data_IF_916663199016
#
_entry.id   IF_916663199016
#
_cell.length_a   1.000
_cell.length_b   1.000
_cell.length_c   1.000
_cell.angle_alpha   90.00
_cell.angle_beta   90.00
_cell.angle_gamma   90.00
#
_symmetry.space_group_name_H-M   'P 1'
#
loop_
_entity.id
_entity.type
_entity.pdbx_description
1 polymer ?
#
# COMPACT_ATOMS: atom_id res chain seq x y z
N UNK A 1 -56.60 6.91 5.08
CA UNK A 1 -55.80 6.77 3.97
C UNK A 1 -55.17 4.99 4.08
N UNK A 2 -55.62 4.09 3.57
CA UNK A 2 -54.88 3.02 3.90
C UNK A 2 -53.39 2.98 3.22
N UNK A 3 -52.35 2.85 3.45
CA UNK A 3 -50.76 2.57 2.89
C UNK A 3 -51.17 1.35 2.08
N UNK A 4 -50.51 1.33 0.64
CA UNK A 4 -50.75 0.84 -0.23
C UNK A 4 -49.49 -0.21 -0.13
N UNK A 5 -49.54 -1.62 -0.05
CA UNK A 5 -48.85 -2.57 0.38
C UNK A 5 -47.65 -2.96 -0.69
N UNK A 6 -46.64 -2.87 -0.19
CA UNK A 6 -45.42 -3.44 -0.81
C UNK A 6 -46.00 -4.72 -1.92
N UNK A 7 -45.42 -5.42 -3.20
CA UNK A 7 -45.85 -6.30 -4.00
C UNK A 7 -44.45 -7.00 -3.97
N UNK A 8 -45.10 -8.47 -4.16
CA UNK A 8 -43.90 -9.21 -4.21
C UNK A 8 -42.92 -8.87 -5.25
N UNK A 9 -43.58 -8.88 -6.76
CA UNK A 9 -42.82 -8.33 -7.99
C UNK A 9 -42.17 -6.51 -7.41
N UNK A 10 -42.73 -6.29 -6.97
CA UNK A 10 -41.66 -5.08 -6.11
C UNK A 10 -40.11 -5.71 -5.22
N UNK A 11 -40.46 -6.46 -4.79
CA UNK A 11 -39.20 -6.74 -3.88
C UNK A 11 -38.52 -7.45 -5.05
N UNK A 12 -38.90 -7.82 -5.59
CA UNK A 12 -38.28 -9.38 -6.77
C UNK A 12 -37.38 -8.04 -7.62
N UNK A 13 -37.83 -7.14 -8.20
CA UNK A 13 -37.22 -5.99 -8.65
C UNK A 13 -36.20 -5.54 -7.80
N UNK A 14 -36.78 -5.35 -7.38
CA UNK A 14 -35.34 -4.29 -6.17
C UNK A 14 -34.18 -5.18 -5.65
N UNK A 15 -34.25 -6.72 -5.40
CA UNK A 15 -33.11 -7.29 -5.00
C UNK A 15 -32.58 -7.41 -6.20
N UNK A 16 -33.33 -7.71 -7.70
CA UNK A 16 -32.23 -7.87 -9.03
C UNK A 16 -31.68 -6.96 -9.46
N UNK A 17 -31.99 -5.16 -8.82
CA UNK A 17 -31.64 -4.02 -9.62
C UNK A 17 -29.81 -3.87 -8.05
N UNK A 18 -30.56 -4.46 -6.83
CA UNK A 18 -28.97 -4.42 -5.70
C UNK A 18 -27.80 -5.49 -6.46
N UNK A 19 -28.92 -6.95 -6.71
CA UNK A 19 -27.67 -6.99 -7.10
C UNK A 19 -26.87 -7.14 -8.49
N UNK A 20 -27.15 -6.59 -9.60
CA UNK A 20 -26.91 -6.13 -10.91
C UNK A 20 -25.91 -4.88 -10.34
N UNK A 21 -26.19 -3.86 -9.47
CA UNK A 21 -25.43 -3.13 -8.72
C UNK A 21 -23.93 -3.31 -8.26
N UNK A 22 -24.20 -4.35 -7.46
CA UNK A 22 -23.11 -4.77 -6.71
C UNK A 22 -22.31 -5.71 -7.69
N UNK A 23 -22.94 -6.78 -8.58
CA UNK A 23 -21.93 -7.01 -9.50
C UNK A 23 -21.16 -5.67 -10.76
N UNK A 24 -21.67 -4.69 -10.66
CA UNK A 24 -21.18 -3.95 -11.66
C UNK A 24 -19.66 -3.53 -10.76
N UNK A 25 -19.66 -3.33 -9.55
CA UNK A 25 -18.61 -2.40 -8.91
C UNK A 25 -17.37 -3.30 -8.69
N UNK A 26 -17.57 -4.72 -9.03
CA UNK A 26 -16.76 -5.85 -9.10
C UNK A 26 -15.33 -5.18 -10.02
N UNK A 27 -15.79 -5.19 -10.99
CA UNK A 27 -14.66 -4.85 -12.63
C UNK A 27 -14.46 -3.54 -12.37
N UNK A 28 -14.29 -2.52 -11.50
CA UNK A 28 -13.52 -1.56 -11.36
C UNK A 28 -12.31 -1.47 -10.35
N UNK A 29 -12.07 -2.44 -9.77
CA UNK A 29 -11.23 -3.11 -9.17
C UNK A 29 -10.17 -3.86 -9.30
N UNK A 30 -10.08 -4.07 -10.85
CA UNK A 30 -8.88 -4.74 -11.71
C UNK A 30 -7.63 -4.03 -11.43
N UNK A 31 -7.08 -3.41 -10.26
CA UNK A 31 -5.55 -2.94 -10.31
C UNK A 31 -4.76 -3.94 -10.16
N UNK A 32 -4.07 -4.99 -10.93
CA UNK A 32 -3.70 -5.76 -10.65
C UNK A 32 -2.35 -5.65 -9.94
N UNK A 33 -2.31 -6.44 -8.63
CA UNK A 33 -1.97 -6.53 -7.09
C UNK A 33 -0.48 -6.61 -7.63
N UNK A 34 -0.05 -7.53 -8.38
CA UNK A 34 0.95 -7.63 -9.28
C UNK A 34 2.11 -6.40 -9.66
N UNK A 35 1.36 -6.01 -10.35
CA UNK A 35 1.84 -4.34 -10.67
C UNK A 35 1.95 -3.65 -9.47
N UNK A 36 0.43 -2.89 -8.83
CA UNK A 36 1.75 -2.73 -7.59
C UNK A 36 2.48 -3.15 -6.99
N UNK A 37 2.64 -4.11 -6.82
CA UNK A 37 3.75 -4.65 -5.76
C UNK A 37 4.92 -4.63 -6.67
N UNK A 38 5.33 -4.84 -7.65
CA UNK A 38 6.23 -4.53 -9.00
C UNK A 38 6.60 -3.27 -8.68
N UNK A 39 5.91 -1.88 -8.53
CA UNK A 39 5.80 -0.64 -8.74
C UNK A 39 6.80 -0.62 -7.25
N UNK A 40 6.06 -0.90 -6.39
CA UNK A 40 7.15 -0.58 -5.10
C UNK A 40 8.23 -1.09 -5.38
N UNK A 41 8.92 -2.56 -5.40
CA UNK A 41 9.57 -2.57 -5.64
C UNK A 41 10.78 -1.96 -6.61
N UNK A 42 10.50 -1.61 -7.65
CA UNK A 42 11.00 -0.85 -8.34
C UNK A 42 11.59 0.97 -7.65
N UNK A 43 10.52 1.24 -6.81
CA UNK A 43 10.89 2.81 -6.07
C UNK A 43 12.06 2.00 -4.85
N UNK A 44 11.25 0.68 -4.52
CA UNK A 44 12.63 0.46 -3.14
C UNK A 44 14.01 0.57 -3.73
N UNK A 45 14.46 -0.63 -5.07
CA UNK A 45 15.40 -0.73 -5.74
C UNK A 45 16.14 0.54 -5.81
N UNK A 46 15.50 1.40 -6.36
CA UNK A 46 15.80 3.08 -6.12
C UNK A 46 16.56 3.91 -5.53
N UNK A 47 15.83 3.90 -4.42
CA UNK A 47 15.93 4.16 -3.09
C UNK A 47 17.42 3.64 -2.75
N UNK A 48 17.47 2.60 -2.87
CA UNK A 48 19.28 1.31 -2.21
C UNK A 48 19.86 2.12 -3.09
N UNK A 49 19.85 1.79 -4.37
CA UNK A 49 20.69 2.39 -5.10
C UNK A 49 21.03 3.58 -5.33
N UNK A 50 20.08 4.52 -4.85
CA UNK A 50 20.78 6.22 -4.63
C UNK A 50 21.92 6.00 -3.45
N UNK A 51 21.26 5.27 -1.89
CA UNK A 51 21.91 5.15 -0.55
C UNK A 51 22.79 4.76 -0.85
N UNK A 52 23.03 3.53 -1.52
CA UNK A 52 24.60 2.88 -2.02
C UNK A 52 25.25 3.56 -2.58
N UNK A 53 25.06 4.46 -3.65
CA UNK A 53 25.89 5.73 -4.32
C UNK A 53 26.43 6.58 -3.40
N UNK A 54 25.34 7.08 -2.58
CA UNK A 54 26.22 7.80 -1.48
C UNK A 54 26.88 7.18 -0.77
N UNK A 55 26.62 6.37 0.29
CA UNK A 55 27.62 5.48 1.11
C UNK A 55 29.08 5.32 0.21
N UNK A 56 28.95 4.35 -0.75
CA UNK A 56 30.15 4.44 -1.86
C UNK A 56 30.96 6.00 -1.70
N UNK A 57 30.26 7.10 -2.03
CA UNK A 57 30.73 9.16 -1.75
C UNK A 57 31.27 8.73 -0.70
N UNK A 58 30.56 8.17 0.59
CA UNK A 58 31.23 8.99 1.73
C UNK A 58 32.16 8.21 2.65
N UNK A 59 32.16 7.22 2.03
CA UNK A 59 33.09 6.62 2.93
C UNK A 59 33.19 5.80 4.42
N UNK A 60 32.47 6.49 5.01
CA UNK A 60 31.73 6.38 6.19
C UNK A 60 31.14 5.32 6.79
N UNK A 61 31.52 3.80 7.65
CA UNK A 61 30.97 2.64 8.19
C UNK A 61 30.22 3.61 9.42
N UNK A 62 28.44 3.70 8.82
CA UNK A 62 27.71 4.24 9.78
C UNK A 62 27.42 2.86 10.80
N UNK A 63 27.30 3.13 11.83
CA UNK A 63 26.77 1.55 12.76
C UNK A 63 25.57 2.02 13.87
N UNK A 64 24.54 0.97 13.29
CA UNK A 64 23.54 1.34 14.24
C UNK A 64 23.62 0.66 15.45
N UNK A 65 22.93 1.43 16.76
CA UNK A 65 23.55 0.45 17.95
C UNK A 65 21.69 0.75 18.34
N UNK A 66 21.25 -0.05 18.94
CA UNK A 66 20.29 -0.26 19.72
C UNK A 66 20.30 0.16 20.73
N UNK A 67 19.26 1.08 21.66
CA UNK A 67 19.35 1.64 22.93
C UNK A 67 18.06 1.75 23.58
N UNK A 68 17.99 1.73 24.94
CA UNK A 68 16.62 1.44 25.77
C UNK A 68 15.54 2.63 25.35
N UNK A 69 16.13 3.66 24.73
CA UNK A 69 15.12 4.85 24.24
C UNK A 69 15.92 4.89 22.91
N UNK A 70 15.79 4.09 21.71
CA UNK A 70 15.53 4.22 20.35
C UNK A 70 16.41 4.06 19.76
N UNK A 71 17.12 4.56 19.01
CA UNK A 71 18.19 4.32 17.62
C UNK A 71 19.30 5.56 17.84
N UNK A 72 20.79 5.63 18.14
CA UNK A 72 21.53 5.99 17.82
C UNK A 72 22.30 5.67 16.68
N UNK A 73 23.02 6.91 16.32
CA UNK A 73 23.72 6.64 15.14
C UNK A 73 25.48 7.10 15.68
N UNK A 74 26.52 6.14 15.36
CA UNK A 74 27.71 6.11 15.91
C UNK A 74 28.63 6.21 14.81
N UNK A 75 28.84 8.08 14.48
CA UNK A 75 30.06 7.57 13.09
C UNK A 75 31.61 7.36 13.76
N UNK A 76 31.53 6.08 13.41
CA UNK A 76 33.54 6.11 13.48
C UNK A 76 33.90 7.05 13.12
N UNK A 77 34.93 8.07 13.46
CA UNK A 77 35.84 8.12 12.52
C UNK A 77 36.76 7.41 12.69
N UNK A 78 37.57 7.05 11.46
CA UNK A 78 38.54 6.05 11.45
C UNK A 78 40.13 7.23 11.86
N UNK A 79 40.90 7.01 13.33
CA UNK A 79 41.89 7.28 13.25
C UNK A 79 43.05 7.18 12.45
N UNK A 80 44.02 8.49 11.77
CA UNK A 80 45.23 8.60 10.81
C UNK A 80 46.28 7.58 11.64
#
# INVERSE_FOLDING_TARGET
MRPQGFTLVELMVVIGLIGLMLGLVRLTVNSDPAQLLHRDAQRLAASLSAAQSQASASGQLIRLRPTEHGWQYEIRQRPA
#
